data_IF_241402584039
#
_entry.id   IF_241402584039
#
_cell.length_a   1.000
_cell.length_b   1.000
_cell.length_c   1.000
_cell.angle_alpha   90.00
_cell.angle_beta   90.00
_cell.angle_gamma   90.00
#
_symmetry.space_group_name_H-M   'P 1'
#
loop_
_entity.id
_entity.type
_entity.pdbx_description
1 polymer ?
#
# COMPACT_ATOMS: atom_id res chain seq x y z
N UNK A 1 4.95 -9.82 -30.50
CA UNK A 1 4.34 -10.49 -29.90
C UNK A 1 3.29 -10.24 -29.39
N UNK A 2 1.96 -10.79 -29.15
CA UNK A 2 1.06 -10.24 -28.28
C UNK A 2 1.33 -9.70 -26.62
N UNK A 3 1.10 -9.23 -26.33
CA UNK A 3 1.81 -8.95 -25.05
C UNK A 3 0.45 -9.93 -23.96
N UNK A 4 1.38 -10.67 -23.31
CA UNK A 4 0.69 -12.05 -22.54
C UNK A 4 0.66 -10.97 -20.91
N UNK A 5 -0.65 -11.06 -20.38
CA UNK A 5 -0.92 -10.85 -19.11
C UNK A 5 -1.10 -12.10 -18.23
N UNK A 6 0.00 -12.04 -17.50
CA UNK A 6 -0.10 -13.17 -16.92
C UNK A 6 -0.66 -13.08 -15.33
N UNK A 7 -0.74 -11.84 -14.70
CA UNK A 7 -1.41 -11.40 -13.56
C UNK A 7 -1.59 -10.41 -13.27
N UNK A 8 -2.64 -9.71 -12.79
CA UNK A 8 -3.25 -8.48 -12.37
C UNK A 8 -2.72 -8.41 -10.99
N UNK A 9 -2.87 -6.91 -10.36
CA UNK A 9 -2.71 -6.63 -9.30
C UNK A 9 -3.91 -5.06 -9.09
N UNK A 10 -4.35 -5.27 -7.77
CA UNK A 10 -5.14 -3.61 -7.68
C UNK A 10 -4.42 -2.93 -8.31
N UNK A 11 -3.60 -2.56 -7.82
CA UNK A 11 -3.27 -0.97 -8.40
C UNK A 11 -2.99 -0.66 -10.38
N UNK A 12 -3.02 -1.73 -11.14
CA UNK A 12 -3.11 -2.06 -12.24
C UNK A 12 -4.85 -1.86 -12.81
N UNK A 13 -5.24 -2.82 -12.19
CA UNK A 13 -6.94 -2.11 -12.50
C UNK A 13 -7.28 -1.53 -11.85
N UNK A 14 -6.75 -0.43 -10.43
CA UNK A 14 -7.34 0.85 -10.36
C UNK A 14 -6.67 1.99 -11.06
N UNK A 15 -5.53 1.56 -12.12
CA UNK A 15 -4.65 2.74 -13.30
C UNK A 15 -5.28 2.13 -14.11
N UNK A 16 -6.23 1.30 -14.88
CA UNK A 16 -6.87 1.15 -16.12
C UNK A 16 -8.35 1.81 -16.00
N UNK A 17 -8.93 1.48 -15.01
CA UNK A 17 -10.57 2.32 -15.25
C UNK A 17 -10.00 3.99 -14.62
N UNK A 18 -8.66 4.63 -14.27
CA UNK A 18 -8.59 5.66 -14.09
C UNK A 18 -8.61 6.40 -15.58
N UNK A 19 -7.80 5.71 -16.27
CA UNK A 19 -7.21 6.09 -17.58
C UNK A 19 -6.84 4.63 -18.55
N UNK A 20 -7.49 4.09 -19.21
CA UNK A 20 -7.08 3.09 -20.09
C UNK A 20 -5.89 2.87 -21.11
N UNK A 21 -5.73 4.23 -21.75
CA UNK A 21 -5.14 4.48 -22.56
C UNK A 21 -3.35 4.70 -21.47
N UNK A 22 -3.60 4.81 -20.56
CA UNK A 22 -2.53 5.60 -19.35
C UNK A 22 -1.51 3.88 -19.08
N UNK A 23 -2.86 3.28 -18.29
CA UNK A 23 -2.55 2.03 -18.50
C UNK A 23 -1.48 1.17 -19.33
N UNK A 24 -2.28 1.04 -20.64
CA UNK A 24 -1.95 0.70 -22.05
C UNK A 24 -0.37 1.55 -22.19
N UNK A 25 -0.32 2.52 -21.84
CA UNK A 25 1.31 3.37 -22.28
C UNK A 25 2.35 1.87 -21.18
N UNK A 26 1.76 2.31 -20.00
CA UNK A 26 2.14 1.79 -18.35
C UNK A 26 3.07 0.48 -18.92
N UNK A 27 1.80 -0.30 -18.87
CA UNK A 27 1.66 -1.96 -18.83
C UNK A 27 1.61 -2.93 -20.19
N UNK A 28 1.26 -2.28 -20.86
CA UNK A 28 1.83 -2.95 -22.44
C UNK A 28 3.15 -2.39 -22.96
N UNK A 29 2.60 -1.01 -23.48
CA UNK A 29 3.56 -0.40 -24.73
C UNK A 29 5.26 -0.18 -23.47
N UNK A 30 5.68 -0.44 -22.48
CA UNK A 30 5.83 -0.04 -21.37
C UNK A 30 6.92 1.32 -20.96
N UNK A 31 6.21 2.66 -21.65
CA UNK A 31 6.70 3.54 -21.70
C UNK A 31 7.68 3.74 -20.10
N UNK A 32 8.06 4.29 -19.96
CA UNK A 32 8.65 4.78 -18.91
C UNK A 32 9.28 6.27 -18.82
N UNK A 33 8.09 6.35 -17.73
CA UNK A 33 7.57 8.08 -17.45
C UNK A 33 8.44 8.55 -16.25
N UNK A 34 9.04 9.30 -15.45
CA UNK A 34 9.86 9.97 -14.68
C UNK A 34 8.87 9.52 -13.33
N UNK A 35 9.31 9.24 -12.03
CA UNK A 35 8.84 8.34 -11.27
C UNK A 35 8.48 10.26 -10.62
N UNK A 36 7.53 10.06 -10.10
CA UNK A 36 6.82 11.10 -9.03
C UNK A 36 7.57 11.42 -7.80
N UNK A 37 7.60 12.65 -6.55
CA UNK A 37 8.26 12.19 -5.43
C UNK A 37 7.82 11.40 -5.07
N UNK A 38 6.18 11.90 -4.84
CA UNK A 38 5.48 11.54 -3.78
C UNK A 38 5.70 9.56 -3.88
N UNK A 39 5.05 9.17 -5.13
CA UNK A 39 5.96 7.50 -5.09
C UNK A 39 7.04 7.17 -4.62
N UNK A 40 8.34 7.99 -5.01
CA UNK A 40 9.60 7.99 -4.42
C UNK A 40 9.40 7.91 -3.22
N UNK A 41 9.06 8.86 -2.29
CA UNK A 41 8.44 8.78 -0.85
C UNK A 41 8.19 7.69 -0.18
N UNK A 42 7.02 7.42 -0.57
CA UNK A 42 5.73 6.21 -0.14
C UNK A 42 6.39 5.08 -0.39
N UNK A 43 7.17 4.89 -1.56
CA UNK A 43 8.13 2.81 -2.00
C UNK A 43 9.34 3.27 -0.94
N UNK A 44 9.81 4.32 -0.62
CA UNK A 44 10.69 4.18 0.44
C UNK A 44 10.33 4.36 1.93
N UNK A 45 9.87 4.66 2.35
CA UNK A 45 8.55 4.95 3.76
C UNK A 45 7.96 3.36 3.90
N UNK A 46 7.49 2.83 2.77
CA UNK A 46 6.70 1.87 3.16
C UNK A 46 7.92 0.33 3.24
N UNK A 47 8.85 0.31 2.52
CA UNK A 47 10.16 -0.45 2.31
C UNK A 47 10.54 -0.22 3.84
N UNK A 48 10.79 1.02 4.37
CA UNK A 48 11.60 1.18 5.58
C UNK A 48 10.81 0.83 7.04
N UNK A 49 9.56 0.67 7.03
CA UNK A 49 8.90 0.38 8.04
C UNK A 49 8.73 -1.14 8.14
N UNK A 50 8.29 -1.47 6.59
CA UNK A 50 8.85 -3.40 6.20
C UNK A 50 10.35 -3.95 7.00
N UNK A 51 10.93 -3.46 6.33
CA UNK A 51 12.78 -3.82 6.76
C UNK A 51 12.44 -3.62 8.50
N UNK A 52 12.01 -2.68 9.00
CA UNK A 52 12.01 -2.82 11.11
C UNK A 52 11.43 -3.72 11.55
N UNK A 53 10.09 -4.10 11.04
CA UNK A 53 9.16 -5.07 11.11
C UNK A 53 9.71 -6.45 11.38
N UNK A 54 10.44 -6.48 9.83
CA UNK A 54 10.91 -7.95 9.41
C UNK A 54 12.20 -8.15 10.02
N UNK A 55 12.71 -7.00 11.08
CA UNK A 55 14.33 -7.25 11.85
C UNK A 55 15.61 -7.08 10.96
N UNK A 56 15.37 -6.37 9.89
CA UNK A 56 16.09 -6.43 8.88
C UNK A 56 16.93 -5.38 8.91
N UNK A 57 16.82 -4.53 9.47
CA UNK A 57 17.02 -3.33 9.77
C UNK A 57 16.96 -2.65 11.30
N UNK A 58 17.89 -2.18 12.22
CA UNK A 58 18.42 -2.48 13.78
C UNK A 58 17.37 -0.97 13.89
N UNK A 59 17.43 0.21 13.08
CA UNK A 59 16.69 1.54 13.17
C UNK A 59 15.98 1.67 11.93
N UNK A 60 15.13 3.06 12.16
CA UNK A 60 13.93 3.27 11.61
C UNK A 60 14.98 4.16 10.37
N UNK A 61 15.66 5.05 10.69
CA UNK A 61 16.67 6.32 10.42
C UNK A 61 17.65 5.46 9.26
N UNK A 62 17.99 4.49 9.59
CA UNK A 62 19.03 3.79 9.20
C UNK A 62 18.71 2.85 7.65
N UNK A 63 17.23 2.22 8.08
CA UNK A 63 16.27 1.72 6.84
C UNK A 63 16.46 3.00 5.76
N UNK A 64 15.44 3.92 6.45
CA UNK A 64 15.36 5.11 5.50
C UNK A 64 16.33 5.46 5.11
N UNK A 65 17.34 5.82 5.44
CA UNK A 65 18.28 5.91 4.06
C UNK A 65 19.42 5.74 2.98
N UNK A 66 18.69 4.20 3.38
CA UNK A 66 18.82 3.13 2.24
C UNK A 66 17.97 2.67 1.38
N UNK A 67 17.19 2.93 1.98
CA UNK A 67 15.54 2.64 0.95
C UNK A 67 15.40 4.34 0.15
N UNK A 68 15.70 5.15 0.59
CA UNK A 68 15.65 6.72 -0.28
C UNK A 68 16.85 6.19 -0.73
N UNK A 69 18.28 6.28 -0.54
CA UNK A 69 19.05 5.72 -1.76
C UNK A 69 18.70 5.17 -2.64
N UNK A 70 18.06 3.81 -2.38
CA UNK A 70 17.79 3.07 -3.54
C UNK A 70 16.71 3.61 -4.41
N UNK A 71 15.85 4.09 -3.94
CA UNK A 71 14.92 4.57 -4.72
C UNK A 71 15.29 5.77 -5.52
N UNK A 72 16.07 6.94 -5.10
CA UNK A 72 16.34 7.90 -5.76
C UNK A 72 17.62 7.56 -7.04
N UNK A 73 18.97 6.63 -6.42
CA UNK A 73 19.73 6.16 -7.09
C UNK A 73 19.30 5.47 -8.71
N UNK A 74 19.96 6.47 -9.39
CA UNK A 74 19.60 5.59 -11.25
C UNK A 74 18.52 5.59 -11.65
N UNK A 75 17.75 6.49 -11.19
CA UNK A 75 15.86 6.72 -11.49
C UNK A 75 15.78 8.42 -12.02
N UNK A 76 15.37 8.21 -13.22
CA UNK A 76 14.47 9.69 -13.79
C UNK A 76 13.53 10.25 -12.94
N UNK A 77 13.77 11.31 -11.92
CA UNK A 77 12.35 11.43 -11.31
C UNK A 77 11.70 13.01 -11.22
N UNK A 78 10.75 13.05 -11.83
CA UNK A 78 10.46 14.10 -11.83
C UNK A 78 10.02 15.63 -10.46
N UNK A 79 11.11 16.01 -10.33
CA UNK A 79 11.01 16.41 -8.84
C UNK A 79 9.91 17.48 -8.33
N UNK A 80 9.58 18.20 -9.93
CA UNK A 80 8.70 19.80 -9.95
C UNK A 80 9.07 20.89 -8.98
N UNK A 81 8.87 21.09 -8.31
CA UNK A 81 8.65 21.95 -6.94
C UNK A 81 9.11 21.29 -5.36
N UNK A 82 9.21 20.24 -5.55
CA UNK A 82 9.77 19.33 -4.53
C UNK A 82 10.94 19.24 -4.12
N UNK A 83 11.78 19.45 -3.14
CA UNK A 83 12.95 19.46 -3.00
C UNK A 83 13.56 17.89 -2.32
N UNK A 84 14.25 17.03 -2.92
CA UNK A 84 14.73 16.17 -2.53
C UNK A 84 15.52 16.07 -0.69
N UNK A 85 16.09 17.06 -0.31
CA UNK A 85 16.55 17.22 1.06
C UNK A 85 15.69 17.47 1.86
N UNK A 86 14.21 17.78 1.31
CA UNK A 86 13.53 18.30 2.51
C UNK A 86 12.69 17.07 2.13
N UNK A 87 12.34 16.38 1.02
CA UNK A 87 11.37 15.48 1.24
C UNK A 87 12.43 13.64 2.06
N UNK A 88 13.70 13.91 2.33
CA UNK A 88 14.26 12.94 3.07
C UNK A 88 14.38 13.51 4.33
N UNK A 89 14.78 14.91 4.73
CA UNK A 89 14.33 15.18 5.97
C UNK A 89 13.38 15.09 6.65
N UNK A 90 11.72 15.27 6.07
CA UNK A 90 10.50 15.01 5.95
C UNK A 90 10.22 13.36 6.81
N UNK A 91 11.19 12.88 6.25
CA UNK A 91 11.04 11.34 6.41
C UNK A 91 11.85 11.04 7.89
N UNK A 92 12.77 11.63 8.17
CA UNK A 92 13.32 11.17 9.63
C UNK A 92 12.98 12.13 10.59
N UNK A 93 11.95 13.33 9.91
CA UNK A 93 11.16 13.81 11.33
C UNK A 93 9.89 13.22 11.31
N UNK A 94 9.55 12.23 10.57
CA UNK A 94 8.26 11.57 10.58
C UNK A 94 9.05 9.91 11.46
N UNK A 95 9.90 9.08 11.26
CA UNK A 95 10.45 8.20 11.68
C UNK A 95 10.89 8.25 13.12
N UNK A 96 11.64 9.95 13.82
CA UNK A 96 12.11 9.85 14.58
C UNK A 96 10.41 10.68 15.72
N UNK A 97 9.42 10.93 15.22
CA UNK A 97 8.50 11.66 15.80
C UNK A 97 7.98 10.49 16.87
N UNK A 98 7.93 11.13 18.19
CA UNK A 98 7.51 10.23 19.54
C UNK A 98 6.08 9.50 19.75
N UNK A 99 5.07 10.52 19.27
CA UNK A 99 3.98 10.24 18.90
C UNK A 99 3.63 9.82 18.05
N UNK A 100 3.91 9.25 16.36
CA UNK A 100 4.20 7.83 15.52
C UNK A 100 4.87 6.89 16.05
N UNK A 101 5.62 6.99 16.55
CA UNK A 101 6.26 5.32 17.23
C UNK A 101 5.75 5.10 18.49
N UNK A 102 4.62 6.17 18.74
CA UNK A 102 3.88 5.41 20.19
C UNK A 102 2.95 4.71 19.74
N UNK A 103 1.54 5.52 17.97
CA UNK A 103 0.85 4.79 17.80
C UNK A 103 1.13 3.87 16.99
N UNK A 104 2.37 3.67 16.65
CA UNK A 104 3.13 2.44 15.66
C UNK A 104 2.81 1.33 17.30
N UNK A 105 3.71 1.49 18.25
CA UNK A 105 3.99 0.54 19.29
C UNK A 105 2.80 -0.57 20.04
N UNK A 106 1.20 1.13 19.46
CA UNK A 106 0.20 0.36 19.97
C UNK A 106 -0.94 -0.41 18.96
N UNK A 107 -0.40 0.43 17.38
CA UNK A 107 -1.40 -0.44 16.55
C UNK A 107 -0.97 -1.61 16.07
N UNK A 108 0.30 -1.97 15.77
CA UNK A 108 1.37 -2.59 14.92
C UNK A 108 1.55 -3.89 16.46
N UNK A 109 1.79 -3.95 17.43
CA UNK A 109 1.90 -4.68 18.19
C UNK A 109 0.78 -5.25 19.35
N UNK A 110 -0.12 -5.41 18.18
CA UNK A 110 -1.55 -5.83 19.06
C UNK A 110 -1.06 -7.09 20.40
N UNK A 111 -1.72 -7.22 21.51
CA UNK A 111 -1.41 -8.40 22.14
C UNK A 111 0.10 -8.36 22.91
N UNK A 112 1.25 -7.45 22.50
CA UNK A 112 2.36 -7.66 22.69
C UNK A 112 3.54 -8.70 21.49
N UNK A 113 2.47 -9.19 20.33
CA UNK A 113 3.03 -9.86 19.38
C UNK A 113 3.48 -9.08 18.51
N UNK A 114 4.48 -9.64 17.49
CA UNK A 114 4.85 -9.10 16.08
C UNK A 114 3.70 -10.08 14.98
N UNK A 115 3.48 -8.41 14.50
CA UNK A 115 2.73 -8.44 13.14
C UNK A 115 3.64 -9.59 11.51
N UNK A 116 2.58 -10.02 10.84
CA UNK A 116 3.20 -10.50 10.16
C UNK A 116 3.19 -9.25 8.69
N UNK A 117 4.54 -9.72 7.86
CA UNK A 117 4.45 -8.84 7.26
C UNK A 117 4.59 -8.81 5.42
N UNK A 118 4.14 -7.97 4.82
CA UNK A 118 4.35 -8.78 3.07
C UNK A 118 3.50 -10.23 2.54
N UNK A 119 2.69 -9.59 3.12
CA UNK A 119 1.62 -11.31 2.79
C UNK A 119 1.37 -11.63 1.60
N UNK A 120 2.16 -12.21 0.60
CA UNK A 120 1.51 -12.37 -0.61
C UNK A 120 -0.10 -12.73 -0.55
N UNK A 121 -0.99 -12.12 -0.86
CA UNK A 121 -2.39 -12.84 -1.51
C UNK A 121 -2.98 -12.90 -3.22
N UNK A 122 -3.56 -14.05 -3.59
CA UNK A 122 -3.91 -14.52 -4.47
C UNK A 122 -5.70 -14.48 -4.68
N UNK A 123 -6.13 -13.77 -5.22
CA UNK A 123 -7.60 -13.41 -5.68
C UNK A 123 -7.73 -14.09 -6.68
N UNK A 124 -8.78 -15.57 -7.10
CA UNK A 124 -9.04 -15.70 -8.53
C UNK A 124 -10.32 -15.69 -8.59
N UNK A 125 -10.83 -14.58 -9.59
CA UNK A 125 -12.34 -14.54 -10.16
C UNK A 125 -12.92 -15.28 -11.76
N UNK A 126 -14.04 -15.61 -11.38
CA UNK A 126 -14.89 -16.48 -12.21
C UNK A 126 -14.35 -15.94 -13.72
N UNK A 127 -14.05 -16.66 -14.78
CA UNK A 127 -13.98 -15.87 -15.92
C UNK A 127 -13.50 -14.48 -16.45
N UNK A 128 -11.99 -14.28 -15.10
CA UNK A 128 -10.63 -14.18 -15.28
C UNK A 128 -9.79 -15.23 -15.29
N UNK A 129 -8.61 -15.51 -16.61
CA UNK A 129 -7.81 -16.53 -16.42
C UNK A 129 -6.86 -16.55 -15.54
N UNK A 130 -6.32 -15.02 -15.19
CA UNK A 130 -5.20 -14.95 -14.82
C UNK A 130 -5.56 -14.49 -13.00
N UNK A 131 -4.66 -15.08 -12.25
CA UNK A 131 -4.72 -14.10 -11.19
C UNK A 131 -5.11 -13.04 -10.76
N UNK A 132 -5.39 -12.19 -9.43
CA UNK A 132 -5.22 -11.13 -8.89
C UNK A 132 -3.99 -11.15 -7.64
N UNK A 133 -2.64 -10.36 -8.38
CA UNK A 133 -2.10 -10.46 -7.13
C UNK A 133 -1.85 -9.42 -6.61
N UNK A 134 -1.53 -9.63 -5.02
CA UNK A 134 -1.36 -8.16 -4.21
C UNK A 134 -0.57 -8.90 -3.12
N UNK A 135 -0.13 -7.77 -2.06
CA UNK A 135 0.51 -7.48 -0.76
C UNK A 135 0.15 -7.08 0.20
N UNK A 136 -0.44 -7.81 1.38
CA UNK A 136 -0.79 -6.85 2.65
C UNK A 136 0.33 -6.30 3.15
N UNK A 137 0.61 -5.03 3.50
CA UNK A 137 1.63 -4.34 4.49
C UNK A 137 2.16 -4.90 5.64
N UNK A 138 0.92 -5.21 6.54
CA UNK A 138 0.32 -5.75 8.10
C UNK A 138 -0.30 -6.68 8.50
N UNK A 139 -0.39 -7.43 8.69
CA UNK A 139 -1.37 -7.96 9.26
C UNK A 139 -0.79 -8.53 10.91
N UNK A 140 -2.08 -7.57 11.57
CA UNK A 140 -1.59 -7.72 13.24
C UNK A 140 -2.04 -8.83 13.89
N UNK A 141 -1.68 -9.51 14.96
CA UNK A 141 -2.04 -10.69 15.94
C UNK A 141 -3.13 -10.43 16.18
N UNK A 142 -4.03 -9.67 16.17
CA UNK A 142 -5.35 -9.48 16.27
C UNK A 142 -6.51 -9.94 15.25
N UNK A 143 -6.08 -10.87 13.91
CA UNK A 143 -5.89 -10.73 12.69
C UNK A 143 -6.63 -9.77 11.76
N UNK A 144 -6.34 -8.57 11.78
CA UNK A 144 -6.55 -7.33 10.94
C UNK A 144 -5.21 -7.33 10.30
N UNK A 145 -5.87 -7.16 8.74
CA UNK A 145 -5.49 -6.63 7.44
C UNK A 145 -4.91 -5.13 7.81
N UNK A 146 -4.08 -4.40 7.34
CA UNK A 146 -3.69 -3.17 6.94
C UNK A 146 -2.66 -3.03 5.80
N UNK A 147 -2.94 -1.83 5.43
CA UNK A 147 -2.48 -0.93 4.60
C UNK A 147 -1.50 0.04 5.16
N UNK A 148 -0.02 0.54 4.47
CA UNK A 148 0.41 1.77 4.72
C UNK A 148 0.36 2.88 3.50
N UNK A 149 0.06 3.68 4.02
CA UNK A 149 -0.14 5.15 3.16
C UNK A 149 0.63 6.34 3.80
N UNK A 150 1.44 7.12 2.38
CA UNK A 150 1.63 8.41 2.71
C UNK A 150 0.84 9.69 2.35
N UNK A 151 0.63 10.76 3.09
CA UNK A 151 -0.32 11.43 2.35
C UNK A 151 -0.14 12.72 3.03
N UNK A 152 0.03 14.10 2.26
CA UNK A 152 0.25 14.68 2.29
C UNK A 152 -0.66 15.94 3.18
N UNK A 153 -1.81 15.20 3.13
CA UNK A 153 -3.20 16.04 4.14
C UNK A 153 -3.18 14.98 4.71
N UNK A 154 -4.49 15.05 5.80
CA UNK A 154 -4.89 13.96 6.72
C UNK A 154 -6.31 13.62 5.97
N UNK A 155 -6.04 12.36 5.94
CA UNK A 155 -7.42 11.56 5.43
C UNK A 155 -8.52 11.87 6.64
N UNK A 156 -9.71 11.49 5.87
CA UNK A 156 -11.16 11.80 6.76
C UNK A 156 -11.63 10.54 6.50
N UNK A 157 -12.45 9.91 7.25
CA UNK A 157 -13.08 9.11 7.54
C UNK A 157 -13.68 8.36 6.20
N UNK A 158 -14.01 8.92 5.73
CA UNK A 158 -15.44 9.15 4.34
C UNK A 158 -14.47 8.21 3.53
N UNK A 159 -12.69 9.41 3.09
CA UNK A 159 -12.09 8.80 2.02
C UNK A 159 -11.22 7.48 2.49
N UNK A 160 -11.23 7.07 3.95
CA UNK A 160 -10.38 6.04 3.76
C UNK A 160 -11.55 4.54 3.95
N UNK A 161 -13.28 4.94 3.94
CA UNK A 161 -13.82 3.89 3.43
C UNK A 161 -14.54 3.78 1.85
N UNK A 162 -13.77 4.66 1.51
CA UNK A 162 -14.31 4.68 -0.47
C UNK A 162 -13.08 4.14 -0.69
N UNK A 163 -11.87 3.57 -0.01
CA UNK A 163 -10.48 3.11 -0.94
C UNK A 163 -11.56 1.60 -1.18
N UNK A 164 -10.85 1.12 -2.41
CA UNK A 164 -11.68 -0.05 -2.87
C UNK A 164 -10.52 -1.37 -2.79
N UNK A 165 -9.56 -1.14 -2.27
CA UNK A 165 -8.09 -2.21 -1.92
C UNK A 165 -8.40 -3.01 -0.80
N UNK A 166 -8.82 -2.45 0.17
CA UNK A 166 -9.20 -3.08 1.20
C UNK A 166 -10.22 -4.62 0.94
N UNK A 167 -11.54 -4.75 0.03
CA UNK A 167 -12.30 -5.17 -0.42
C UNK A 167 -11.33 -6.39 -1.13
N UNK A 168 -10.73 -5.78 -2.01
CA UNK A 168 -9.79 -6.82 -2.83
C UNK A 168 -8.98 -7.91 -1.39
N UNK A 169 -8.14 -7.26 -1.19
CA UNK A 169 -7.18 -8.19 0.48
C UNK A 169 -8.17 -8.82 0.53
N UNK A 170 -9.14 -8.18 1.61
CA UNK A 170 -10.55 -9.05 2.44
C UNK A 170 -10.94 -10.33 1.28
N UNK A 171 -11.01 -10.28 -0.03
CA UNK A 171 -11.86 -11.56 -0.68
C UNK A 171 -10.65 -12.32 -0.75
N UNK A 172 -9.32 -12.16 -0.96
CA UNK A 172 -8.19 -12.76 -1.81
C UNK A 172 -8.02 -13.93 -0.43
N UNK A 173 -7.71 -12.94 0.80
CA UNK A 173 -7.49 -13.69 1.93
C UNK A 173 -8.70 -14.73 2.69
N UNK A 174 -10.13 -14.30 2.16
CA UNK A 174 -11.36 -15.27 2.54
C UNK A 174 -11.16 -16.46 1.73
N UNK A 175 -10.50 -16.43 0.15
CA UNK A 175 -10.82 -17.71 -0.63
C UNK A 175 -9.56 -17.89 -0.11
N UNK A 176 -8.27 -17.31 0.07
CA UNK A 176 -7.23 -18.15 0.85
C UNK A 176 -7.41 -19.09 1.95
N UNK A 177 -8.42 -18.92 2.29
CA UNK A 177 -8.46 -19.21 3.83
C UNK A 177 -8.09 -18.82 5.09
N UNK A 178 -7.44 -17.40 4.93
CA UNK A 178 -7.19 -16.71 5.94
C UNK A 178 -8.39 -16.63 6.82
N UNK A 179 -8.54 -16.29 8.04
CA UNK A 179 -9.30 -15.59 8.95
C UNK A 179 -9.13 -14.28 8.39
N UNK A 180 -10.63 -13.91 8.32
CA UNK A 180 -11.17 -12.37 8.14
C UNK A 180 -12.27 -12.18 9.02
N UNK A 181 -11.59 -12.05 9.91
CA UNK A 181 -12.67 -12.01 11.11
C UNK A 181 -13.43 -10.57 11.47
N UNK A 182 -14.86 -10.21 11.00
CA UNK A 182 -15.61 -9.26 11.08
C UNK A 182 -15.48 -8.28 9.69
N UNK A 183 -14.26 -8.75 8.90
CA UNK A 183 -14.61 -8.11 7.39
C UNK A 183 -13.69 -6.69 7.85
N UNK A 184 -12.63 -7.23 9.12
CA UNK A 184 -12.16 -5.39 9.58
C UNK A 184 -11.28 -5.19 8.57
N UNK A 185 -10.50 -3.90 8.35
CA UNK A 185 -9.60 -3.26 7.71
C UNK A 185 -9.19 -2.47 7.90
N UNK A 186 -7.38 -1.98 8.46
CA UNK A 186 -7.01 -0.65 9.03
C UNK A 186 -6.38 -0.48 7.48
N UNK A 187 -6.62 0.95 7.55
CA UNK A 187 -5.19 2.07 6.99
C UNK A 187 -4.13 2.47 8.10
N UNK A 188 -3.46 2.68 7.94
CA UNK A 188 -2.15 3.74 8.57
C UNK A 188 -2.07 4.88 7.93
N UNK A 189 -2.26 5.76 7.86
CA UNK A 189 -2.04 7.00 7.44
C UNK A 189 -1.09 7.80 7.74
N UNK A 190 0.22 7.73 7.38
CA UNK A 190 1.75 8.55 8.15
C UNK A 190 1.42 9.90 7.25
N UNK A 191 0.82 10.64 7.92
CA UNK A 191 0.42 12.27 7.47
C UNK A 191 2.09 13.32 7.31
N UNK A 192 2.48 13.50 6.38
CA UNK A 192 3.69 13.94 5.77
C UNK A 192 3.10 15.77 6.15
N UNK A 193 2.87 16.56 6.95
CA UNK A 193 3.09 17.99 7.10
C UNK A 193 3.75 18.15 8.44
N UNK A 194 3.33 19.58 8.10
CA UNK A 194 4.78 20.18 9.53
C UNK A 194 4.78 19.81 10.62
N UNK A 195 3.55 19.51 11.44
CA UNK A 195 3.10 18.79 12.26
C UNK A 195 2.98 17.09 11.93
N UNK A 196 3.71 15.83 11.75
CA UNK A 196 3.49 14.86 11.19
C UNK A 196 2.93 14.04 12.24
N UNK A 197 2.04 12.98 11.78
CA UNK A 197 0.91 12.10 12.59
C UNK A 197 0.73 10.68 11.64
N UNK A 198 0.19 10.16 12.35
CA UNK A 198 0.23 8.90 12.24
C UNK A 198 -1.55 8.40 12.25
N UNK A 199 -2.35 8.40 11.28
CA UNK A 199 -4.08 8.22 11.24
C UNK A 199 -3.98 6.76 11.24
N UNK A 200 -4.94 5.79 12.15
CA UNK A 200 -5.44 4.99 12.32
C UNK A 200 -6.83 4.76 11.49
N UNK A 201 -7.44 4.07 10.71
CA UNK A 201 -8.59 3.97 10.15
C UNK A 201 -9.03 2.55 10.37
N UNK A 202 -10.17 2.05 11.03
CA UNK A 202 -10.46 0.93 11.05
C UNK A 202 -11.93 0.51 10.75
N UNK A 203 -11.80 0.78 9.79
CA UNK A 203 -13.41 -0.49 9.06
C UNK A 203 -14.05 -1.57 8.58
N UNK A 204 -15.40 -1.85 8.88
CA UNK A 204 -15.90 -3.05 8.87
C UNK A 204 -16.61 -2.84 7.23
N UNK A 205 -16.13 -3.76 6.44
CA UNK A 205 -16.24 -4.19 4.88
C UNK A 205 -17.23 -5.06 4.60
N UNK A 206 -18.28 -4.89 4.04
CA UNK A 206 -19.70 -5.65 3.64
C UNK A 206 -18.93 -6.49 2.72
N UNK A 207 -18.87 -7.98 3.29
CA UNK A 207 -19.09 -9.02 2.61
C UNK A 207 -19.36 -9.13 0.89
N UNK A 208 -21.08 -8.90 0.88
CA UNK A 208 -21.52 -8.21 -0.04
C UNK A 208 -21.25 -7.54 -1.51
N UNK A 209 -20.50 -6.84 -0.84
CA UNK A 209 -19.57 -5.48 -2.14
C UNK A 209 -18.66 -6.68 -2.97
N UNK A 210 -18.17 -7.91 -2.40
CA UNK A 210 -17.56 -8.48 -2.68
C UNK A 210 -17.55 -9.19 -4.53
N UNK A 211 -19.32 -9.05 -4.49
CA UNK A 211 -19.71 -9.64 -5.83
C UNK A 211 -19.71 -7.87 -6.48
N UNK A 212 -19.75 -7.16 -6.11
CA UNK A 212 -19.95 -6.09 -6.72
C UNK A 212 -18.29 -6.00 -7.61
N UNK A 213 -16.98 -6.09 -6.39
CA UNK A 213 -15.84 -5.97 -7.45
C UNK A 213 -15.80 -7.37 -8.18
N UNK A 214 -16.29 -8.22 -7.83
CA UNK A 214 -15.78 -9.22 -9.13
C UNK A 214 -16.28 -8.96 -10.06
N UNK A 215 -17.76 -8.40 -10.45
CA UNK A 215 -18.37 -7.86 -11.36
C UNK A 215 -17.82 -7.04 -11.86
N UNK A 216 -17.15 -5.87 -11.31
CA UNK A 216 -16.16 -5.05 -11.69
C UNK A 216 -14.92 -5.00 -12.47
N UNK A 217 -14.05 -6.39 -11.88
CA UNK A 217 -12.92 -6.62 -12.58
C UNK A 217 -13.16 -7.39 -13.93
N UNK A 218 -14.65 -8.28 -13.58
CA UNK A 218 -14.92 -9.21 -14.96
C UNK A 218 -14.86 -8.26 -16.58
N UNK A 219 -15.44 -6.71 -15.92
CA UNK A 219 -15.96 -5.95 -16.72
C UNK A 219 -14.27 -5.23 -17.49
N UNK A 220 -13.36 -5.26 -16.83
CA UNK A 220 -11.96 -4.43 -16.85
C UNK A 220 -11.43 -5.68 -17.93
N UNK A 221 -11.39 -6.61 -17.67
CA UNK A 221 -10.87 -7.92 -18.40
C UNK A 221 -11.03 -8.30 -19.81
N UNK A 222 -12.84 -7.61 -20.06
CA UNK A 222 -13.31 -7.79 -21.54
C UNK A 222 -12.96 -6.67 -22.43
#
# INVERSE_FOLDING_TARGET
MPYEINHLSYSSISSYLMCAAAWKFHYIDKIQTPTSPALVFGSAFHNTIEQWLGGKAESLTDAWSKEWQKQTEGQVIDWGTDIPEELFNKGIDMLTNQDILAEMQNTFFTHAEMPVIETKVELSIPAVPVPIIGYIDIITSDKVPGDFKTSSKSWTTDKALDETQPLFYLAAMNQMGFPVDGWRFRHYVFVKTKTPKLQVFEHVHNPGQIMWLFGMIQKVWK
#
